data_IF_019049277018
#
_entry.id   IF_019049277018
#
_cell.length_a   1.000
_cell.length_b   1.000
_cell.length_c   1.000
_cell.angle_alpha   90.00
_cell.angle_beta   90.00
_cell.angle_gamma   90.00
#
_symmetry.space_group_name_H-M   'P 1'
#
loop_
_entity.id
_entity.type
_entity.pdbx_description
1 polymer ?
#
# COMPACT_ATOMS: atom_id res chain seq x y z
N UNK A 1 16.75 12.89 0.17
CA UNK A 1 14.93 13.14 0.15
C UNK A 1 14.85 11.90 0.64
N UNK A 2 13.94 12.30 2.13
CA UNK A 2 13.23 10.69 2.73
C UNK A 2 11.99 10.60 2.00
N UNK A 3 12.12 9.16 1.70
CA UNK A 3 10.72 8.28 1.03
C UNK A 3 10.45 7.32 2.21
N UNK A 4 9.06 6.83 2.12
CA UNK A 4 8.42 5.69 2.94
C UNK A 4 7.96 4.55 1.83
N UNK A 5 7.57 3.90 1.80
CA UNK A 5 7.25 2.63 0.86
C UNK A 5 6.47 1.55 1.54
N UNK A 6 4.85 1.67 1.57
CA UNK A 6 4.50 0.50 2.07
C UNK A 6 3.65 -0.37 1.30
N UNK A 7 4.15 -1.68 1.53
CA UNK A 7 3.13 -2.68 1.42
C UNK A 7 2.99 -3.85 2.41
N UNK A 8 1.75 -4.66 2.64
CA UNK A 8 1.93 -5.92 3.00
C UNK A 8 2.56 -6.90 2.57
N UNK A 9 2.34 -8.45 3.27
CA UNK A 9 2.81 -9.64 3.00
C UNK A 9 1.58 -10.55 2.70
N UNK A 10 2.31 -11.76 2.32
CA UNK A 10 1.80 -13.21 2.10
C UNK A 10 0.88 -13.28 3.51
N UNK A 11 -0.18 -13.80 3.90
CA UNK A 11 -0.71 -14.36 4.43
C UNK A 11 -1.99 -16.09 3.98
N UNK A 12 -1.91 -16.87 4.54
CA UNK A 12 -2.86 -17.73 4.24
C UNK A 12 -4.21 -17.79 4.05
N UNK A 13 -5.14 -18.54 3.18
CA UNK A 13 -6.26 -18.41 2.95
C UNK A 13 -7.17 -18.41 4.49
N UNK A 14 -6.31 -19.57 4.98
CA UNK A 14 -7.05 -19.86 6.77
C UNK A 14 -7.13 -18.79 7.26
N UNK A 15 -6.68 -17.20 7.39
CA UNK A 15 -6.50 -16.37 8.17
C UNK A 15 -7.88 -15.12 7.83
N UNK A 16 -8.57 -15.54 6.84
CA UNK A 16 -9.58 -14.88 5.73
C UNK A 16 -10.59 -14.60 6.75
N UNK A 17 -11.22 -13.33 6.99
CA UNK A 17 -12.47 -13.07 8.06
C UNK A 17 -11.59 -13.03 9.56
N UNK A 18 -10.64 -11.95 9.78
CA UNK A 18 -10.05 -11.68 10.72
C UNK A 18 -9.38 -12.88 11.54
N UNK A 19 -9.38 -13.74 10.97
CA UNK A 19 -8.77 -15.04 11.94
C UNK A 19 -6.83 -15.03 11.64
N UNK A 20 -6.38 -14.23 11.21
CA UNK A 20 -5.12 -14.15 11.54
C UNK A 20 -4.43 -12.69 10.80
N UNK A 21 -3.28 -12.80 10.93
CA UNK A 21 -2.67 -11.49 10.57
C UNK A 21 -1.70 -11.96 9.71
N UNK A 22 -1.77 -10.87 8.65
CA UNK A 22 -0.62 -10.52 7.52
C UNK A 22 0.76 -9.47 8.36
N UNK A 23 1.61 -9.46 7.60
CA UNK A 23 2.76 -8.38 7.94
C UNK A 23 2.54 -6.95 6.89
N UNK A 24 2.74 -6.24 8.16
CA UNK A 24 2.23 -4.67 7.12
C UNK A 24 4.05 -4.02 7.40
N UNK A 25 4.90 -3.86 6.01
CA UNK A 25 5.94 -3.72 5.75
C UNK A 25 6.14 -1.67 5.67
N UNK A 26 6.66 -1.27 5.97
CA UNK A 26 7.11 0.63 5.69
C UNK A 26 8.66 -0.01 5.93
N UNK A 27 9.25 0.63 4.71
CA UNK A 27 10.57 0.95 4.40
C UNK A 27 11.00 1.85 4.45
N UNK A 28 12.10 2.67 4.46
CA UNK A 28 12.86 3.95 4.23
C UNK A 28 13.97 4.15 3.40
N UNK A 29 13.56 4.82 2.38
CA UNK A 29 14.60 5.43 1.80
C UNK A 29 15.12 6.71 1.74
N UNK A 30 16.59 7.35 2.03
CA UNK A 30 17.15 8.22 1.84
C UNK A 30 17.54 8.05 -0.13
N UNK A 31 17.31 9.27 -0.70
CA UNK A 31 17.38 9.14 -1.95
C UNK A 31 16.91 8.07 -2.45
N UNK A 32 18.10 6.85 -3.39
CA UNK A 32 18.03 5.87 -3.61
C UNK A 32 18.77 4.94 -3.24
N UNK A 33 19.00 5.23 -1.92
CA UNK A 33 19.48 4.51 -0.59
C UNK A 33 18.94 3.96 0.16
N UNK A 34 18.09 2.64 0.47
CA UNK A 34 17.64 1.90 1.22
C UNK A 34 18.91 2.12 3.09
N UNK A 35 17.90 2.72 3.36
CA UNK A 35 18.21 2.94 5.32
C UNK A 35 17.72 1.93 6.24
N UNK A 36 16.45 1.75 6.54
CA UNK A 36 15.64 0.90 7.23
C UNK A 36 14.32 0.51 6.79
N UNK A 37 13.97 -0.33 7.76
CA UNK A 37 12.87 -1.34 7.78
C UNK A 37 11.52 -1.31 8.78
N UNK A 38 10.40 -0.65 9.06
CA UNK A 38 10.03 -1.15 10.14
C UNK A 38 9.08 -2.61 10.05
N UNK A 39 8.60 -3.08 10.52
CA UNK A 39 7.66 -4.25 10.43
C UNK A 39 6.31 -4.67 11.70
N UNK A 40 5.31 -4.18 11.45
CA UNK A 40 4.39 -4.90 12.57
C UNK A 40 3.20 -5.66 11.45
N UNK A 41 2.32 -5.79 12.41
CA UNK A 41 1.14 -6.66 11.87
C UNK A 41 -0.42 -6.36 12.07
N UNK A 42 -1.12 -6.39 10.60
CA UNK A 42 -1.89 -6.03 10.77
C UNK A 42 -2.82 -7.21 10.85
N UNK A 43 -4.42 -7.39 11.04
CA UNK A 43 -5.82 -8.36 10.96
C UNK A 43 -6.52 -7.89 9.47
N UNK A 44 -6.43 -10.28 8.99
CA UNK A 44 -6.11 -9.94 7.84
C UNK A 44 -7.96 -9.98 7.70
N UNK A 45 -8.26 -8.78 6.49
CA UNK A 45 -9.38 -7.97 6.55
C UNK A 45 -10.31 -7.14 8.07
N UNK A 46 -9.34 -7.09 8.93
CA UNK A 46 -9.48 -6.11 9.68
C UNK A 46 -9.56 -4.44 9.43
N UNK A 47 -9.36 -4.09 10.05
CA UNK A 47 -9.83 -2.21 10.05
C UNK A 47 -8.35 -1.74 11.36
N UNK A 48 -7.55 -2.40 11.35
CA UNK A 48 -6.50 -1.84 12.51
C UNK A 48 -5.04 -1.02 11.28
N UNK A 49 -5.52 -1.19 10.14
CA UNK A 49 -4.63 -1.02 9.29
C UNK A 49 -3.81 0.47 9.58
N UNK A 50 -4.85 1.30 9.33
CA UNK A 50 -4.13 3.01 9.37
C UNK A 50 -4.00 3.05 10.96
N UNK A 51 -3.90 2.52 11.88
CA UNK A 51 -3.47 2.83 13.13
C UNK A 51 -2.14 1.95 13.27
N UNK A 52 -2.34 0.97 12.91
CA UNK A 52 -0.83 -0.15 12.41
C UNK A 52 0.28 0.61 12.12
N UNK A 53 0.11 1.51 11.02
CA UNK A 53 0.97 2.39 10.01
C UNK A 53 1.24 3.34 10.92
N UNK A 54 0.53 4.50 11.71
CA UNK A 54 0.44 5.09 12.45
C UNK A 54 1.93 5.26 13.53
N UNK A 55 1.45 3.92 13.99
CA UNK A 55 2.68 3.59 15.07
C UNK A 55 3.80 3.27 14.51
N UNK A 56 4.16 2.65 12.97
CA UNK A 56 5.60 2.30 12.72
C UNK A 56 6.34 2.86 11.25
N UNK A 57 5.27 4.09 10.98
CA UNK A 57 5.57 5.07 10.26
C UNK A 57 6.78 6.25 10.54
N UNK A 58 7.74 6.47 9.46
CA UNK A 58 8.68 7.62 10.03
C UNK A 58 7.87 9.37 9.47
N UNK A 59 6.91 9.52 9.06
CA UNK A 59 6.15 10.63 9.13
C UNK A 59 6.72 11.50 7.70
N UNK A 60 7.63 10.79 6.88
CA UNK A 60 7.93 11.71 5.86
C UNK A 60 6.77 10.97 4.76
N UNK A 61 7.01 11.61 3.27
CA UNK A 61 6.32 11.32 1.92
C UNK A 61 6.69 9.50 1.97
N UNK A 62 4.98 9.30 2.00
CA UNK A 62 5.14 7.86 1.81
C UNK A 62 4.37 7.01 0.42
N UNK A 63 4.63 5.94 0.10
CA UNK A 63 4.29 5.84 -1.49
C UNK A 63 3.19 4.27 -1.09
N UNK A 64 2.32 4.48 -1.31
CA UNK A 64 1.50 2.82 -0.94
C UNK A 64 1.54 2.61 -2.09
N UNK A 65 1.35 1.12 -1.56
CA UNK A 65 0.65 0.03 -2.45
C UNK A 65 -0.63 -0.22 -3.03
N UNK A 66 -1.29 0.87 -3.21
CA UNK A 66 -2.98 0.88 -3.04
C UNK A 66 -3.28 1.38 -1.92
N UNK A 67 -4.71 1.44 -1.87
CA UNK A 67 -5.34 1.57 -0.16
C UNK A 67 -5.62 0.34 1.07
N UNK A 68 -5.67 -1.00 -0.03
CA UNK A 68 -5.89 -1.85 0.56
C UNK A 68 -4.98 -2.60 1.30
N UNK A 69 -5.21 -3.26 2.32
CA UNK A 69 -3.28 -4.10 2.28
C UNK A 69 -4.34 -5.46 3.38
N UNK A 70 -3.87 -6.53 3.12
CA UNK A 70 -4.15 -7.91 4.53
C UNK A 70 -5.18 -8.21 3.80
N UNK A 71 -5.97 -8.47 2.57
CA UNK A 71 -7.02 -8.63 2.23
C UNK A 71 -7.68 -7.15 1.98
N UNK A 72 -9.03 -7.11 2.27
CA UNK A 72 -10.14 -5.92 2.97
C UNK A 72 -9.74 -5.30 4.07
N UNK A 73 -8.41 -4.89 4.59
CA UNK A 73 -7.85 -3.87 5.46
C UNK A 73 -7.69 -3.05 4.80
N UNK A 74 -7.41 -1.69 5.50
CA UNK A 74 -7.13 -0.38 4.79
C UNK A 74 -6.29 0.44 5.60
N UNK A 75 -5.28 1.30 4.80
CA UNK A 75 -4.58 2.36 5.71
C UNK A 75 -5.59 3.52 4.64
N UNK A 76 -5.81 4.78 5.45
CA UNK A 76 -6.63 5.89 5.12
C UNK A 76 -5.11 6.98 5.82
N UNK A 77 -4.57 7.21 4.24
CA UNK A 77 -3.40 8.28 4.33
C UNK A 77 -4.08 9.34 4.80
N UNK A 78 -2.79 10.56 5.37
CA UNK A 78 -3.40 11.69 6.02
C UNK A 78 -2.73 12.88 5.42
N UNK A 79 -1.72 12.56 5.10
CA UNK A 79 -0.69 14.03 4.62
C UNK A 79 0.39 13.28 3.60
N UNK A 80 1.11 14.03 3.02
CA UNK A 80 2.42 13.59 2.21
C UNK A 80 2.41 12.14 1.79
N UNK A 81 1.45 11.86 1.11
CA UNK A 81 1.18 10.45 -0.11
C UNK A 81 1.02 10.34 -1.00
N UNK A 82 1.55 8.87 -1.46
CA UNK A 82 1.27 8.67 -2.99
C UNK A 82 0.69 6.96 -2.64
N UNK A 83 -0.63 7.30 -3.19
CA UNK A 83 -1.42 5.72 -3.34
C UNK A 83 -1.04 5.27 -5.13
N UNK A 84 -0.67 4.49 -5.23
CA UNK A 84 0.12 4.27 -6.40
C UNK A 84 -0.59 2.85 -6.55
N UNK A 85 -0.76 2.95 -8.42
CA UNK A 85 -1.12 1.46 -8.19
C UNK A 85 -0.66 1.50 -10.17
N UNK A 86 0.14 0.37 -10.02
CA UNK A 86 0.74 -0.23 -11.79
C UNK A 86 -0.14 -0.58 -12.74
N UNK A 87 -1.58 -0.21 -12.38
CA UNK A 87 -2.71 -0.66 -13.27
C UNK A 87 -4.22 -0.20 -12.72
N UNK A 88 -4.81 0.15 -13.46
CA UNK A 88 -6.38 0.64 -13.24
C UNK A 88 -6.96 -0.48 -12.50
N UNK A 89 -7.59 -0.31 -11.70
CA UNK A 89 -8.67 -1.03 -10.41
C UNK A 89 -9.56 -1.46 -11.21
N UNK A 90 -10.21 -2.80 -10.91
CA UNK A 90 -11.53 -2.90 -11.17
C UNK A 90 -12.41 -2.17 -10.72
N UNK A 91 -13.03 -1.17 -10.52
CA UNK A 91 -13.94 -0.57 -9.46
C UNK A 91 -15.21 -1.58 -9.36
N UNK A 92 -15.56 -1.96 -10.50
CA UNK A 92 -17.24 -2.88 -10.12
C UNK A 92 -16.48 -4.66 -9.27
N UNK A 93 -15.62 -4.93 -9.79
CA UNK A 93 -15.16 -6.31 -8.84
C UNK A 93 -14.80 -5.75 -7.46
N UNK A 94 -14.04 -4.74 -7.53
CA UNK A 94 -13.86 -4.35 -5.84
C UNK A 94 -14.77 -3.81 -5.01
N UNK A 95 -15.82 -3.43 -5.59
CA UNK A 95 -17.81 -2.91 -5.18
C UNK A 95 -17.98 -4.10 -4.28
N UNK A 96 -18.45 -5.04 -5.92
CA UNK A 96 -19.08 -6.51 -5.80
C UNK A 96 -18.23 -6.93 -4.21
N UNK A 97 -17.26 -7.28 -4.28
CA UNK A 97 -16.10 -7.90 -3.16
C UNK A 97 -16.51 -7.12 -1.58
N UNK A 98 -16.91 -5.74 -1.56
CA UNK A 98 -16.75 -5.28 -0.90
C UNK A 98 -18.38 -5.63 -0.08
N UNK A 99 -19.42 -5.21 -1.16
CA UNK A 99 -20.64 -5.23 -0.96
C UNK A 99 -21.12 -7.11 -0.66
N UNK A 100 -20.47 -8.16 -1.19
CA UNK A 100 -20.48 -9.05 -0.64
C UNK A 100 -20.28 -9.59 1.07
N UNK A 101 -19.06 -8.98 1.47
CA UNK A 101 -17.99 -9.45 2.44
C UNK A 101 -18.34 -8.81 3.85
N UNK A 102 -18.71 -7.16 3.26
CA UNK A 102 -18.27 -6.18 4.49
C UNK A 102 -19.99 -5.36 4.48
N UNK A 103 -20.45 -4.83 5.82
CA UNK A 103 -21.66 -4.12 5.55
C UNK A 103 -20.79 -3.02 7.36
N UNK A 104 -19.50 -2.31 6.62
CA UNK A 104 -18.67 -1.65 7.63
C UNK A 104 -18.76 -0.20 6.59
N UNK A 105 -18.06 1.12 7.37
CA UNK A 105 -17.44 1.79 6.68
C UNK A 105 -16.66 1.82 5.48
N UNK A 106 -15.63 0.89 5.73
CA UNK A 106 -14.48 0.56 4.25
C UNK A 106 -14.98 0.82 2.92
N UNK A 107 -15.86 0.30 3.17
CA UNK A 107 -16.74 -0.16 1.56
C UNK A 107 -17.04 1.45 1.03
N UNK A 108 -17.14 2.66 1.64
CA UNK A 108 -17.27 4.24 1.16
C UNK A 108 -15.61 4.35 0.85
N UNK A 109 -14.56 4.06 2.23
CA UNK A 109 -13.55 4.58 2.02
C UNK A 109 -12.82 4.43 1.15
N UNK A 110 -12.86 2.64 0.55
CA UNK A 110 -11.79 2.81 -0.24
C UNK A 110 -12.20 2.68 -1.87
N UNK A 111 -13.71 3.03 -2.06
CA UNK A 111 -14.06 3.17 -3.13
C UNK A 111 -13.97 4.73 -3.18
N UNK A 112 -13.88 5.59 -2.61
CA UNK A 112 -13.56 6.84 -2.40
C UNK A 112 -12.39 7.26 -3.26
N UNK A 113 -11.01 6.54 -2.74
CA UNK A 113 -9.88 6.48 -3.14
C UNK A 113 -9.79 5.87 -4.48
N UNK A 114 -9.95 4.90 -4.45
CA UNK A 114 -10.04 4.45 -6.35
C UNK A 114 -10.68 5.46 -6.94
N UNK A 115 -11.81 5.98 -6.80
CA UNK A 115 -12.87 6.78 -7.92
C UNK A 115 -11.85 8.13 -8.40
N UNK A 116 -11.26 8.51 -6.82
CA UNK A 116 -9.95 9.83 -7.36
C UNK A 116 -8.94 9.29 -8.04
N UNK A 117 -8.42 7.89 -8.40
CA UNK A 117 -7.23 7.74 -9.17
C UNK A 117 -7.45 8.55 -10.68
N UNK A 118 -6.04 9.14 -10.56
CA UNK A 118 -5.90 10.23 -11.86
C UNK A 118 -4.86 8.69 -12.61
N UNK A 119 -5.15 9.26 -13.88
CA UNK A 119 -4.52 8.46 -14.90
C UNK A 119 -2.87 9.34 -15.09
N UNK A 120 -1.57 9.10 -15.16
CA UNK A 120 -0.43 9.77 -15.16
C UNK A 120 0.57 8.72 -16.52
N UNK A 121 1.24 9.20 -17.04
CA UNK A 121 2.33 8.80 -17.93
C UNK A 121 3.60 8.66 -17.05
N UNK A 122 4.39 7.58 -16.84
CA UNK A 122 5.61 7.67 -16.48
C UNK A 122 6.71 6.90 -17.47
N UNK A 123 7.71 7.44 -17.45
CA UNK A 123 9.22 6.69 -17.99
C UNK A 123 8.83 5.00 -18.12
N UNK A 124 7.89 4.21 -16.90
CA UNK A 124 8.38 3.17 -17.35
C UNK A 124 6.28 2.72 -17.49
N UNK A 125 6.02 3.56 -18.28
CA UNK A 125 4.28 3.43 -18.40
C UNK A 125 3.49 3.89 -17.93
N UNK A 126 2.26 4.08 -18.49
CA UNK A 126 1.25 4.63 -17.48
C UNK A 126 0.64 4.10 -16.38
N UNK A 127 0.76 4.83 -15.22
CA UNK A 127 0.31 4.25 -14.04
C UNK A 127 -0.87 5.09 -13.30
N UNK A 128 -1.48 4.74 -12.13
CA UNK A 128 -2.72 5.42 -11.64
C UNK A 128 -2.47 5.85 -10.31
N UNK A 129 -2.68 7.02 -9.66
CA UNK A 129 -2.29 7.56 -8.62
C UNK A 129 -3.67 8.65 -7.87
N UNK A 130 -3.48 8.80 -6.82
CA UNK A 130 -4.44 9.76 -5.85
C UNK A 130 -3.20 10.21 -4.44
N UNK A 131 -3.28 11.09 -4.44
CA UNK A 131 -2.09 11.61 -3.70
C UNK A 131 -2.82 13.16 -3.07
N UNK A 132 -2.52 13.60 -2.10
CA UNK A 132 -2.40 15.01 -1.42
C UNK A 132 -1.33 16.03 -1.80
N UNK A 133 -0.58 15.57 -2.80
CA UNK A 133 0.44 16.29 -3.85
C UNK A 133 0.06 16.80 -4.76
N UNK A 134 1.13 18.10 -5.22
CA UNK A 134 1.07 18.04 -6.56
C UNK A 134 1.49 17.18 -7.89
N UNK A 135 0.36 17.13 -8.69
CA UNK A 135 0.64 16.18 -9.46
C UNK A 135 2.04 16.31 -10.21
N UNK A 136 2.66 17.29 -10.68
CA UNK A 136 3.46 17.14 -11.24
C UNK A 136 4.75 16.50 -10.27
N UNK A 137 4.13 16.91 -8.93
CA UNK A 137 5.87 16.71 -7.56
C UNK A 137 5.67 15.52 -7.75
N UNK A 138 4.32 14.98 -7.12
CA UNK A 138 4.01 13.41 -7.31
C UNK A 138 5.11 12.36 -8.12
N UNK A 139 4.75 12.97 -9.20
CA UNK A 139 5.26 12.40 -10.56
C UNK A 139 6.92 12.30 -10.33
N UNK A 140 7.26 13.42 -10.31
CA UNK A 140 8.98 13.42 -9.88
C UNK A 140 9.16 12.43 -9.12
N UNK A 141 8.44 12.14 -8.02
CA UNK A 141 9.01 10.72 -7.08
C UNK A 141 8.37 9.98 -7.37
N UNK A 142 7.97 9.35 -8.73
CA UNK A 142 7.42 8.38 -8.88
C UNK A 142 8.52 7.55 -9.85
N UNK A 143 8.83 8.62 -11.01
CA UNK A 143 10.01 8.40 -11.95
C UNK A 143 11.02 8.40 -11.52
N UNK A 144 11.39 9.16 -9.98
CA UNK A 144 12.49 8.90 -9.59
C UNK A 144 13.44 7.77 -8.56
N UNK A 145 12.14 6.63 -8.11
CA UNK A 145 11.95 5.12 -7.44
C UNK A 145 12.12 4.26 -8.84
N UNK A 146 11.49 4.51 -9.70
CA UNK A 146 10.83 3.55 -10.75
C UNK A 146 12.31 3.12 -11.18
N UNK A 147 13.40 2.41 -10.73
CA UNK A 147 14.49 2.12 -11.02
C UNK A 147 14.67 1.35 -12.13
N UNK A 148 14.12 -0.32 -11.79
CA UNK A 148 14.28 -1.45 -12.31
C UNK A 148 12.83 -2.17 -12.65
N UNK A 149 11.66 -1.36 -12.76
CA UNK A 149 10.64 -1.67 -12.94
C UNK A 149 9.26 -0.66 -13.05
N UNK A 150 8.41 -1.13 -13.49
CA UNK A 150 7.07 -0.02 -13.01
C UNK A 150 6.75 0.18 -11.92
N UNK A 151 7.02 -0.31 -10.54
CA UNK A 151 7.07 0.01 -9.53
C UNK A 151 8.31 0.72 -8.44
N UNK A 152 7.67 1.15 -8.16
CA UNK A 152 9.28 2.48 -7.29
C UNK A 152 9.22 1.48 -5.95
N UNK A 153 10.80 1.57 -6.07
CA UNK A 153 11.46 1.13 -5.45
C UNK A 153 11.07 0.43 -3.85
N UNK A 154 10.90 1.83 -3.02
CA UNK A 154 10.11 1.79 -1.51
C UNK A 154 9.29 0.42 -1.65
N UNK A 155 8.20 0.51 -2.77
CA UNK A 155 6.66 -0.23 -2.51
C UNK A 155 7.49 -1.84 -2.85
N UNK A 156 8.39 -1.58 -3.90
CA UNK A 156 8.74 -3.08 -4.13
C UNK A 156 9.71 -3.64 -3.53
N UNK A 157 10.60 -3.08 -2.64
CA UNK A 157 11.23 -3.84 -1.50
C UNK A 157 10.42 -4.05 -0.59
N UNK A 158 9.35 -3.09 0.05
CA UNK A 158 8.35 -3.58 0.64
C UNK A 158 7.59 -5.09 0.84
N UNK A 159 7.00 -4.86 -1.09
CA UNK A 159 6.89 -5.99 -1.30
C UNK A 159 7.13 -7.59 -0.74
N UNK A 160 8.47 -7.64 -1.28
CA UNK A 160 10.01 -9.18 -0.80
C UNK A 160 9.84 -8.87 0.08
N UNK A 161 10.10 -8.19 1.50
CA UNK A 161 10.33 -8.46 2.89
C UNK A 161 9.01 -9.14 2.98
N UNK A 162 8.25 -8.69 2.98
CA UNK A 162 6.41 -8.56 3.06
C UNK A 162 5.98 -10.03 2.80
N UNK A 163 6.35 -10.50 1.68
CA UNK A 163 6.07 -11.83 1.42
C UNK A 163 6.88 -13.00 2.05
N UNK A 164 8.51 -12.59 2.62
CA UNK A 164 9.28 -13.31 2.86
C UNK A 164 8.63 -13.22 4.51
N UNK A 165 8.60 -12.28 5.44
CA UNK A 165 8.31 -12.31 6.80
C UNK A 165 6.47 -13.40 6.58
N UNK A 166 5.65 -12.53 5.61
CA UNK A 166 4.87 -13.33 5.99
C UNK A 166 4.51 -15.27 5.85
N UNK A 167 5.24 -15.69 4.58
CA UNK A 167 5.90 -17.32 4.52
C UNK A 167 6.04 -17.53 5.99
N UNK A 168 7.34 -17.05 6.54
CA UNK A 168 7.94 -17.46 7.74
C UNK A 168 6.78 -17.66 8.92
N UNK A 169 6.23 -16.12 9.21
CA UNK A 169 4.98 -16.44 10.20
C UNK A 169 3.89 -17.00 9.97
N UNK A 170 3.51 -18.06 8.64
CA UNK A 170 2.26 -18.39 8.38
C UNK A 170 2.93 -19.82 8.74
N UNK A 171 4.20 -20.44 9.08
CA UNK A 171 4.32 -21.65 9.67
C UNK A 171 4.98 -21.84 10.86
N UNK A 172 5.19 -20.78 11.63
CA UNK A 172 5.53 -21.09 13.18
C UNK A 172 3.88 -20.70 13.73
#
# INVERSE_FOLDING_TARGET
MLISGVDDGFFPLSYKGRRGKAPLIVTLYEDLYFKDVKIDFITVDGDDGTEVFERISWGVTTIFDGITYAGFNYIVPRRNYILFYGGKPNLQKVELALEKHFHDRRKEIILNFIKNLVRIETRNGPVYIESDLELRYAKGIIERYQLVSKYPEPIRLAHVIGRTVGHWHSRC
#
